data_IF_340381925796
#
_entry.id   IF_340381925796
#
_cell.length_a   1.000
_cell.length_b   1.000
_cell.length_c   1.000
_cell.angle_alpha   90.00
_cell.angle_beta   90.00
_cell.angle_gamma   90.00
#
_symmetry.space_group_name_H-M   'P 1'
#
loop_
_entity.id
_entity.type
_entity.pdbx_description
1 polymer ?
#
# COMPACT_ATOMS: atom_id res chain seq x y z
N UNK A 1 21.83 -10.81 -5.37
CA UNK A 1 21.22 -9.63 -4.53
C UNK A 1 21.62 -10.12 -3.07
N UNK A 2 22.01 -9.18 -2.53
CA UNK A 2 22.39 -9.34 -0.85
C UNK A 2 21.67 -8.99 -0.30
N UNK A 3 21.29 -9.08 1.07
CA UNK A 3 20.12 -8.57 2.24
C UNK A 3 20.35 -6.70 2.11
N UNK A 4 21.33 -6.39 2.15
CA UNK A 4 21.45 -4.88 2.14
C UNK A 4 20.59 -4.19 0.80
N UNK A 5 21.30 -4.92 -0.56
CA UNK A 5 20.58 -4.32 -1.72
C UNK A 5 18.68 -4.29 -1.56
N UNK A 6 18.39 -5.94 -1.06
CA UNK A 6 17.03 -6.15 -0.94
C UNK A 6 16.37 -5.06 0.34
N UNK A 7 17.06 -4.57 1.19
CA UNK A 7 16.65 -3.99 2.26
C UNK A 7 16.26 -2.38 1.55
N UNK A 8 17.35 -1.93 0.78
CA UNK A 8 17.56 -0.72 0.35
C UNK A 8 16.48 -0.43 -0.43
N UNK A 9 16.47 -1.27 -1.60
CA UNK A 9 15.15 -1.54 -2.72
C UNK A 9 13.59 -1.84 -1.95
N UNK A 10 13.37 -2.41 -1.02
CA UNK A 10 12.37 -1.94 -0.37
C UNK A 10 12.41 -0.70 0.11
N UNK A 11 13.14 -0.07 0.78
CA UNK A 11 13.19 1.03 1.45
C UNK A 11 12.56 2.33 0.64
N UNK A 12 13.21 2.23 -0.39
CA UNK A 12 12.79 2.71 -2.06
C UNK A 12 11.51 3.00 -2.46
N UNK A 13 10.76 2.07 -2.59
CA UNK A 13 9.54 1.89 -2.54
C UNK A 13 8.34 2.19 -1.79
N UNK A 14 9.05 1.76 -0.52
CA UNK A 14 7.97 2.03 1.05
C UNK A 14 7.90 3.63 1.21
N UNK A 15 9.04 4.17 0.72
CA UNK A 15 9.05 5.55 0.88
C UNK A 15 7.84 6.57 -0.78
N UNK A 16 8.19 5.61 -1.72
CA UNK A 16 7.43 6.51 -2.56
C UNK A 16 5.80 5.95 -2.27
N UNK A 17 5.33 4.78 -1.88
CA UNK A 17 4.34 4.41 -1.73
C UNK A 17 3.33 5.59 -0.32
N UNK A 18 4.41 5.49 0.84
CA UNK A 18 4.15 6.62 1.96
C UNK A 18 3.82 7.94 1.39
N UNK A 19 4.44 8.35 0.63
CA UNK A 19 4.48 9.61 0.28
C UNK A 19 3.53 10.10 -0.64
N UNK A 20 2.97 8.96 -1.76
CA UNK A 20 2.06 9.20 -2.45
C UNK A 20 0.76 9.24 -1.70
N UNK A 21 0.83 8.54 -0.32
CA UNK A 21 -0.54 8.51 0.20
C UNK A 21 -0.58 9.99 1.35
N UNK A 22 0.65 10.02 1.99
CA UNK A 22 0.52 11.41 2.58
C UNK A 22 0.44 12.57 1.57
N UNK A 23 0.47 12.89 0.43
CA UNK A 23 0.33 13.94 -0.88
C UNK A 23 -1.38 13.94 -0.90
N UNK A 24 -1.69 12.53 -1.37
CA UNK A 24 -2.76 11.97 -1.32
C UNK A 24 -3.37 12.79 -0.28
N UNK A 25 -3.31 12.29 1.25
CA UNK A 25 -4.14 13.17 2.45
C UNK A 25 -4.01 14.61 2.21
N UNK A 26 -3.27 15.60 2.03
CA UNK A 26 -2.68 16.89 1.90
C UNK A 26 -4.02 17.45 0.89
N UNK A 27 -3.89 16.56 -0.04
CA UNK A 27 -4.95 17.12 -1.46
C UNK A 27 -6.57 16.87 -1.30
N UNK A 28 -6.34 16.21 -1.14
CA UNK A 28 -8.12 15.90 -1.05
C UNK A 28 -8.83 16.88 -0.11
N UNK A 29 -9.89 16.70 -0.39
CA UNK A 29 -10.58 17.92 0.40
C UNK A 29 -11.73 17.30 0.59
N UNK A 30 -12.25 15.74 0.44
CA UNK A 30 -13.10 14.85 1.02
C UNK A 30 -12.91 14.10 2.59
N UNK A 31 -13.40 14.44 3.31
CA UNK A 31 -12.73 14.15 5.08
C UNK A 31 -12.53 12.90 5.06
N UNK A 32 -13.58 11.64 4.58
CA UNK A 32 -13.11 10.45 4.92
C UNK A 32 -12.21 9.83 3.87
N UNK A 33 -12.07 10.69 2.63
CA UNK A 33 -10.55 10.28 1.71
C UNK A 33 -9.68 10.44 2.48
N UNK A 34 -9.53 11.69 3.00
CA UNK A 34 -8.41 12.45 3.96
C UNK A 34 -8.29 11.33 4.92
N UNK A 35 -9.19 10.57 5.49
CA UNK A 35 -8.84 9.70 6.80
C UNK A 35 -8.06 8.35 6.50
N UNK A 36 -8.56 7.86 5.04
CA UNK A 36 -7.94 6.49 4.33
C UNK A 36 -7.05 6.77 4.27
N UNK A 37 -6.97 8.20 3.41
CA UNK A 37 -5.25 8.23 3.00
C UNK A 37 -4.38 8.26 4.02
N UNK A 38 -4.77 9.23 4.75
CA UNK A 38 -3.66 9.75 6.37
C UNK A 38 -3.31 7.89 7.24
N UNK A 39 -4.18 7.30 7.27
CA UNK A 39 -4.71 5.93 7.62
C UNK A 39 -3.78 4.73 7.29
N UNK A 40 -3.45 4.99 5.79
CA UNK A 40 -2.13 4.20 4.53
C UNK A 40 -1.26 4.79 4.88
N UNK A 41 -1.13 5.92 4.80
CA UNK A 41 0.17 6.59 4.75
C UNK A 41 1.14 6.49 6.47
N UNK A 42 0.29 6.38 7.60
CA UNK A 42 0.81 5.99 8.52
C UNK A 42 1.04 4.52 8.83
N UNK A 43 0.78 3.27 8.03
CA UNK A 43 0.85 1.92 7.75
C UNK A 43 2.08 1.78 6.99
N UNK A 44 2.09 2.33 5.98
CA UNK A 44 3.44 2.48 4.99
C UNK A 44 4.65 2.90 5.77
N UNK A 45 4.05 3.98 6.94
CA UNK A 45 5.20 4.80 8.04
C UNK A 45 6.17 3.97 8.79
N UNK A 46 4.96 2.72 9.37
CA UNK A 46 5.47 1.66 9.74
C UNK A 46 6.22 0.44 9.21
N UNK A 47 6.40 0.48 8.34
CA UNK A 47 6.99 -0.50 6.58
C UNK A 47 8.56 -0.25 6.56
N UNK A 48 8.43 1.25 6.10
CA UNK A 48 9.22 2.48 6.08
C UNK A 48 10.59 2.61 7.78
N UNK A 49 9.78 2.38 8.72
CA UNK A 49 10.54 2.67 10.45
C UNK A 49 11.34 1.33 10.86
N UNK A 50 10.57 0.21 10.14
CA UNK A 50 11.40 -1.94 10.42
C UNK A 50 12.26 -1.56 9.31
N UNK A 51 11.70 -1.30 7.95
CA UNK A 51 12.97 -1.78 7.16
C UNK A 51 14.57 -1.09 7.46
N UNK A 52 14.24 0.92 7.91
CA UNK A 52 15.39 1.63 8.54
C UNK A 52 16.26 0.49 9.55
N UNK A 53 15.20 0.24 10.68
CA UNK A 53 15.89 -0.65 12.09
C UNK A 53 16.10 -1.80 11.08
N UNK A 54 16.06 -2.79 10.08
CA UNK A 54 16.73 -3.89 9.90
C UNK A 54 18.00 -3.75 9.13
N UNK A 55 17.45 -2.12 8.20
CA UNK A 55 19.07 -2.31 7.72
C UNK A 55 20.00 -1.92 8.78
N UNK A 56 19.82 -0.97 9.63
CA UNK A 56 20.33 -0.68 10.36
C UNK A 56 21.63 -1.37 11.56
N UNK A 57 20.32 -2.46 11.58
CA UNK A 57 21.02 -3.78 12.48
C UNK A 57 22.12 -4.74 11.45
N UNK A 58 21.59 -4.80 10.11
CA UNK A 58 22.19 -5.55 9.12
C UNK A 58 24.00 -4.83 9.28
N UNK A 59 23.81 -3.61 8.99
CA UNK A 59 25.38 -2.44 8.78
C UNK A 59 25.52 -2.79 9.84
N UNK A 60 25.13 -2.90 11.42
CA UNK A 60 26.07 -2.24 11.97
C UNK A 60 26.59 -4.06 12.81
N UNK A 61 25.68 -4.75 12.40
CA UNK A 61 26.14 -6.49 13.26
C UNK A 61 25.72 -7.76 12.37
N UNK A 62 25.40 -7.53 11.26
CA UNK A 62 25.20 -8.59 10.02
C UNK A 62 23.98 -9.34 10.74
N UNK A 63 23.19 -8.64 11.27
CA UNK A 63 22.09 -9.40 12.08
C UNK A 63 20.58 -9.33 11.61
N UNK A 64 19.84 -9.94 11.15
CA UNK A 64 18.35 -9.69 11.20
C UNK A 64 17.57 -10.13 12.41
N UNK A 65 17.63 -9.55 13.07
CA UNK A 65 16.53 -9.32 14.74
C UNK A 65 15.14 -9.97 13.83
N UNK A 66 14.36 -10.99 13.23
CA UNK A 66 13.16 -10.51 12.77
C UNK A 66 11.80 -11.09 14.20
N UNK A 67 12.58 -11.27 14.87
CA UNK A 67 11.86 -11.57 16.18
C UNK A 67 11.65 -10.48 17.34
N UNK A 68 12.22 -9.26 17.62
CA UNK A 68 12.31 -8.37 17.96
C UNK A 68 11.52 -7.35 16.82
N UNK A 69 11.46 -7.60 15.36
CA UNK A 69 10.92 -6.86 14.31
C UNK A 69 8.96 -7.20 14.39
N UNK A 70 9.23 -8.61 15.14
CA UNK A 70 7.68 -9.37 14.69
C UNK A 70 6.39 -8.32 15.57
N UNK A 71 6.54 -7.69 16.84
CA UNK A 71 5.68 -6.78 17.19
C UNK A 71 5.13 -5.67 16.69
N UNK A 72 5.88 -4.98 15.41
CA UNK A 72 5.97 -3.74 14.80
C UNK A 72 5.14 -3.62 13.55
N UNK A 73 4.59 -5.15 12.71
CA UNK A 73 3.73 -5.10 11.55
C UNK A 73 2.24 -5.26 11.63
N UNK A 74 1.42 -4.33 11.45
CA UNK A 74 -0.25 -4.57 11.54
C UNK A 74 -0.11 -5.86 10.94
N UNK A 75 -0.91 -6.92 11.79
CA UNK A 75 -1.72 -8.08 11.22
C UNK A 75 -2.81 -7.72 10.23
N UNK A 76 -3.52 -8.43 9.56
CA UNK A 76 -4.15 -8.77 8.68
C UNK A 76 -5.58 -8.31 9.61
N UNK A 77 -5.90 -8.89 10.71
CA UNK A 77 -6.89 -8.40 11.68
C UNK A 77 -7.07 -7.03 11.99
N UNK A 78 -6.49 -5.98 12.29
CA UNK A 78 -5.89 -4.74 12.12
C UNK A 78 -6.26 -3.61 10.82
N UNK A 79 -5.59 -4.68 9.93
CA UNK A 79 -6.13 -3.76 8.78
C UNK A 79 -7.45 -3.89 8.69
N UNK A 80 -8.19 -5.30 8.73
CA UNK A 80 -9.86 -5.40 8.62
C UNK A 80 -10.18 -4.70 9.56
N UNK A 81 -9.97 -4.70 11.04
CA UNK A 81 -10.63 -3.34 11.91
C UNK A 81 -10.15 -1.95 11.20
N UNK A 82 -9.35 -1.47 10.29
CA UNK A 82 -9.04 -0.41 9.79
C UNK A 82 -10.27 -0.13 8.44
N UNK A 83 -10.54 -1.22 8.39
CA UNK A 83 -11.49 -1.27 6.70
C UNK A 83 -12.90 -1.69 7.27
N UNK A 84 -13.23 -2.06 8.36
CA UNK A 84 -14.69 -1.99 9.35
C UNK A 84 -14.72 -0.97 9.92
N UNK A 85 -14.12 -0.23 10.24
CA UNK A 85 -14.27 1.33 10.34
C UNK A 85 -14.78 1.92 9.55
N UNK A 86 -14.33 1.81 8.16
CA UNK A 86 -14.67 2.09 6.32
C UNK A 86 -15.43 1.96 6.11
N UNK A 87 -16.11 0.61 6.58
CA UNK A 87 -17.27 -0.04 6.20
C UNK A 87 -18.47 1.58 6.10
N UNK A 88 -18.09 2.48 6.67
CA UNK A 88 -19.27 3.34 6.57
C UNK A 88 -19.04 4.29 5.89
N UNK A 89 -18.26 4.27 5.02
CA UNK A 89 -17.75 5.54 3.81
C UNK A 89 -18.27 5.33 2.69
N UNK A 90 -19.02 5.77 2.20
CA UNK A 90 -19.31 5.30 0.65
C UNK A 90 -17.76 5.69 -0.32
N UNK A 91 -17.42 4.20 -0.47
CA UNK A 91 -16.06 4.45 -0.98
C UNK A 91 -16.19 5.26 -2.60
N UNK A 92 -17.69 5.01 -3.14
CA UNK A 92 -18.03 5.97 -4.35
C UNK A 92 -17.98 7.21 -4.16
N UNK A 93 -18.52 7.42 -3.59
CA UNK A 93 -18.71 9.17 -3.60
C UNK A 93 -17.83 9.75 -2.82
N UNK A 94 -17.22 9.27 -1.82
CA UNK A 94 -16.46 9.92 -1.19
C UNK A 94 -14.96 10.10 -1.93
N UNK A 95 -14.53 9.23 -2.48
CA UNK A 95 -12.85 9.50 -3.74
C UNK A 95 -13.74 9.64 -5.25
N UNK A 96 -14.92 9.85 -5.61
CA UNK A 96 -15.08 9.94 -6.97
C UNK A 96 -13.96 11.29 -7.44
N UNK A 97 -13.58 12.12 -6.80
CA UNK A 97 -12.50 12.99 -7.54
C UNK A 97 -11.38 12.46 -7.15
N UNK A 98 -11.04 12.33 -6.27
CA UNK A 98 -9.32 11.38 -6.01
C UNK A 98 -9.19 10.17 -6.92
N UNK A 99 -9.96 9.67 -7.78
CA UNK A 99 -9.46 8.91 -9.10
C UNK A 99 -8.47 8.54 -9.06
N UNK A 100 -8.06 10.01 -9.78
CA UNK A 100 -6.64 9.89 -10.48
C UNK A 100 -5.27 9.56 -9.53
N UNK A 101 -5.65 9.76 -8.10
CA UNK A 101 -4.49 9.28 -7.07
C UNK A 101 -4.38 7.72 -6.65
N UNK A 102 -5.94 7.61 -6.57
CA UNK A 102 -5.95 6.26 -6.32
C UNK A 102 -5.30 5.40 -7.31
N UNK A 103 -5.65 5.53 -8.84
CA UNK A 103 -4.64 5.36 -9.71
C UNK A 103 -3.16 5.03 -9.86
N UNK A 104 -2.89 6.01 -9.17
CA UNK A 104 -1.63 6.42 -9.19
C UNK A 104 -1.53 5.50 -7.55
N UNK A 105 -1.76 5.37 -6.81
CA UNK A 105 -1.58 4.92 -5.44
C UNK A 105 -1.37 2.64 -6.07
N UNK A 106 -2.90 2.64 -6.90
CA UNK A 106 -2.87 1.02 -7.37
C UNK A 106 -1.68 0.78 -8.12
N UNK A 107 -0.84 1.31 -8.81
CA UNK A 107 0.00 0.95 -9.97
C UNK A 107 0.95 1.38 -8.99
N UNK A 108 1.14 1.74 -7.39
CA UNK A 108 2.79 1.95 -6.37
C UNK A 108 2.66 0.66 -5.76
N UNK A 109 1.40 0.38 -5.13
CA UNK A 109 0.84 -0.93 -4.32
C UNK A 109 1.33 -2.25 -5.36
N UNK A 110 1.08 -2.16 -7.10
CA UNK A 110 1.11 -3.85 -7.80
C UNK A 110 2.57 -3.12 -7.94
N UNK A 111 3.38 -2.19 -7.91
CA UNK A 111 4.82 -2.17 -8.27
C UNK A 111 5.60 -2.77 -6.93
N UNK A 112 5.16 -2.67 -5.75
CA UNK A 112 6.06 -2.65 -4.62
C UNK A 112 5.64 -4.63 -4.40
N UNK A 113 4.28 -4.55 -4.53
CA UNK A 113 4.01 -6.28 -4.64
C UNK A 113 4.86 -7.32 -4.94
N UNK A 114 5.05 -6.52 -6.55
CA UNK A 114 5.94 -7.51 -7.39
C UNK A 114 6.79 -7.20 -6.85
N UNK A 115 7.63 -6.19 -6.65
CA UNK A 115 9.28 -5.89 -5.83
C UNK A 115 9.26 -7.19 -5.15
N UNK A 116 8.42 -7.74 -3.31
CA UNK A 116 8.22 -8.09 -2.53
C UNK A 116 8.26 -9.32 -3.69
N UNK A 117 7.89 -10.15 -4.17
CA UNK A 117 7.31 -11.29 -4.91
C UNK A 117 8.62 -11.84 -5.78
N UNK A 118 9.62 -10.80 -6.42
CA UNK A 118 10.68 -11.04 -6.55
C UNK A 118 11.71 -11.41 -5.72
N UNK A 119 11.69 -10.52 -4.24
CA UNK A 119 12.65 -11.20 -3.48
C UNK A 119 12.56 -12.06 -2.53
N UNK A 120 10.97 -12.35 -2.56
CA UNK A 120 10.94 -13.90 -1.97
C UNK A 120 11.13 -15.19 -2.83
N UNK A 121 10.95 -15.16 -4.22
CA UNK A 121 11.88 -15.90 -4.79
C UNK A 121 12.89 -15.82 -4.89
N UNK A 122 13.77 -14.97 -5.01
CA UNK A 122 15.19 -14.68 -5.11
C UNK A 122 16.24 -14.41 -3.82
N UNK A 123 15.70 -15.02 -2.39
CA UNK A 123 16.24 -14.78 -1.07
C UNK A 123 16.00 -16.39 -0.29
N UNK A 124 16.83 -16.37 0.34
CA UNK A 124 16.47 -17.84 1.10
C UNK A 124 16.74 -17.65 2.83
N UNK A 125 16.06 -18.37 3.73
CA UNK A 125 16.18 -18.11 4.67
C UNK A 125 15.11 -16.98 5.62
N UNK A 126 15.73 -16.37 6.68
CA UNK A 126 15.23 -15.20 7.54
C UNK A 126 14.64 -14.53 7.05
N UNK A 127 15.44 -13.59 5.53
CA UNK A 127 15.24 -12.54 5.16
C UNK A 127 13.95 -12.74 4.44
N UNK A 128 14.39 -13.51 3.25
CA UNK A 128 12.82 -14.10 2.54
C UNK A 128 11.54 -14.64 3.50
N UNK A 129 11.59 -15.12 4.60
CA UNK A 129 10.52 -15.17 5.55
C UNK A 129 9.78 -13.36 5.98
N UNK A 130 10.66 -12.82 6.07
CA UNK A 130 10.47 -11.39 6.30
C UNK A 130 10.01 -10.30 5.43
N UNK A 131 10.02 -10.55 4.02
CA UNK A 131 9.99 -10.18 2.59
C UNK A 131 8.51 -10.84 2.27
N UNK A 132 8.39 -12.18 2.80
CA UNK A 132 6.81 -13.02 2.28
C UNK A 132 5.57 -11.94 3.29
N UNK A 133 6.03 -11.19 4.48
CA UNK A 133 4.91 -10.79 5.49
C UNK A 133 4.72 -9.38 4.49
N UNK A 134 5.53 -9.06 4.31
CA UNK A 134 5.18 -7.83 3.38
C UNK A 134 4.84 -7.79 1.84
N UNK A 135 5.08 -8.79 1.19
CA UNK A 135 4.43 -9.17 0.40
C UNK A 135 2.54 -9.76 0.82
N UNK A 136 2.58 -10.36 1.83
CA UNK A 136 1.06 -10.69 2.35
C UNK A 136 0.38 -9.08 2.29
N UNK A 137 1.10 -8.12 3.35
CA UNK A 137 0.71 -6.91 3.31
C UNK A 137 -0.01 -5.96 2.12
N UNK A 138 1.06 -5.83 1.13
CA UNK A 138 1.15 -4.72 0.01
C UNK A 138 -0.03 -5.54 -1.14
N UNK A 139 -0.08 -6.99 -1.22
CA UNK A 139 -1.15 -7.82 -1.79
C UNK A 139 -2.81 -7.54 -1.09
N UNK A 140 -2.93 -7.31 0.38
CA UNK A 140 -3.62 -6.70 1.01
C UNK A 140 -4.11 -5.56 0.18
N UNK A 141 -2.98 -4.48 0.71
CA UNK A 141 -3.29 -2.92 0.03
C UNK A 141 -3.74 -2.91 -1.58
N UNK A 142 -3.52 -3.62 -2.79
CA UNK A 142 -3.19 -3.57 -3.83
C UNK A 142 -4.75 -4.05 -3.75
N UNK A 143 -5.64 -5.48 -3.06
CA UNK A 143 -6.35 -5.88 -3.30
C UNK A 143 -7.67 -4.40 -3.23
N UNK A 144 -7.42 -4.03 -2.31
CA UNK A 144 -9.03 -3.08 -1.77
C UNK A 144 -8.38 -1.64 -2.78
N UNK A 145 -7.30 -1.30 -2.72
CA UNK A 145 -7.41 0.14 -3.57
C UNK A 145 -7.96 -0.34 -5.42
N UNK A 146 -7.75 -1.81 -5.60
CA UNK A 146 -8.30 -2.24 -6.66
C UNK A 146 -9.94 -2.07 -6.45
N UNK A 147 -10.49 -2.73 -5.77
CA UNK A 147 -11.75 -3.08 -5.19
C UNK A 147 -12.54 -1.08 -5.34
N UNK A 148 -12.08 -0.32 -4.85
CA UNK A 148 -12.77 0.98 -4.87
C UNK A 148 -12.19 1.96 -6.08
N UNK A 149 -11.21 1.47 -6.76
CA UNK A 149 -10.81 2.65 -8.11
C UNK A 149 -12.08 1.75 -9.71
N UNK A 150 -11.91 0.52 -9.42
CA UNK A 150 -12.75 -0.71 -9.95
C UNK A 150 -14.42 -0.11 -10.23
N UNK A 151 -15.03 0.08 -8.39
CA UNK A 151 -16.13 0.90 -8.23
C UNK A 151 -16.39 2.38 -8.61
N UNK A 152 -15.46 2.93 -8.39
CA UNK A 152 -15.75 4.49 -9.24
C UNK A 152 -15.95 4.06 -10.44
N UNK A 153 -14.61 3.61 -11.71
CA UNK A 153 -14.95 3.45 -12.74
C UNK A 153 -16.18 2.31 -13.56
N UNK A 154 -16.46 1.59 -13.12
CA UNK A 154 -17.75 0.76 -13.63
C UNK A 154 -18.97 1.37 -13.46
N UNK A 155 -19.25 2.65 -12.68
CA UNK A 155 -19.92 3.48 -12.78
C UNK A 155 -20.03 4.51 -13.77
N UNK A 156 -18.44 5.28 -14.19
CA UNK A 156 -18.20 6.31 -15.10
C UNK A 156 -18.97 5.33 -16.67
N UNK A 157 -18.53 4.43 -16.99
CA UNK A 157 -18.64 3.64 -17.91
C UNK A 157 -20.33 3.49 -18.16
N UNK A 158 -21.54 3.91 -17.27
CA UNK A 158 -22.81 3.61 -17.01
C UNK A 158 -23.02 5.01 -17.34
N UNK A 159 -22.68 5.81 -17.96
CA UNK A 159 -22.60 7.54 -18.08
C UNK A 159 -22.65 8.12 -19.68
N UNK A 160 -21.73 6.92 -20.46
CA UNK A 160 -22.08 7.25 -21.89
C UNK A 160 -22.46 6.31 -22.64
N UNK A 161 -23.88 6.84 -22.31
CA UNK A 161 -24.67 6.69 -23.64
C UNK A 161 -24.82 8.03 -24.96
N UNK A 162 -23.97 7.57 -25.95
CA UNK A 162 -24.07 8.89 -27.00
C UNK A 162 -25.40 8.67 -26.94
N UNK A 163 -26.03 10.42 -26.76
CA UNK A 163 -27.24 10.82 -27.51
C UNK A 163 -27.19 10.58 -28.86
N UNK A 164 -28.55 9.78 -29.49
CA UNK A 164 -28.55 9.60 -31.02
C UNK A 164 -29.62 11.12 -31.06
N UNK A 165 -28.82 11.71 -31.75
CA UNK A 165 -29.39 12.49 -32.34
C UNK A 165 -30.28 12.29 -33.60
N UNK A 166 -31.69 12.51 -32.28
CA UNK A 166 -32.97 12.32 -33.39
C UNK A 166 -32.99 13.48 -34.90
N UNK A 167 -32.66 13.11 -35.90
CA UNK A 167 -33.19 13.56 -37.35
C UNK A 167 -34.46 13.54 -37.49
#
# INVERSE_FOLDING_TARGET
MTVEEALVSALDFEHRVRDHYARAAERTTDKNANRIFVSLAIEEQIHVDYLKTALTNWKNNNILDIKALKTSLPDKEWINLGWEKLSKVDLKTDFKNELEMLRGALSLESAVSDHYAKLVENLDGDIQKMFYKFLEMEEYHLAIIGMVVDSIERDNTLLEIPSKKSD
#
